data_IF_673800202915
#
_entry.id   IF_673800202915
#
_cell.length_a   1.000
_cell.length_b   1.000
_cell.length_c   1.000
_cell.angle_alpha   90.00
_cell.angle_beta   90.00
_cell.angle_gamma   90.00
#
_symmetry.space_group_name_H-M   'P 1'
#
loop_
_entity.id
_entity.type
_entity.pdbx_description
1 polymer ?
#
# COMPACT_ATOMS: atom_id res chain seq x y z
N UNK A 1 25.46 4.22 37.28
CA UNK A 1 25.50 5.29 36.59
C UNK A 1 23.63 5.24 36.50
N UNK A 2 23.11 6.34 36.69
CA UNK A 2 21.89 6.75 36.55
C UNK A 2 21.34 6.63 34.83
N UNK A 3 20.59 5.07 34.57
CA UNK A 3 20.20 5.51 33.40
C UNK A 3 18.59 6.65 33.30
N UNK A 4 18.42 7.42 34.43
CA UNK A 4 16.85 7.99 34.73
C UNK A 4 17.31 9.19 34.46
N UNK A 5 16.25 9.96 32.97
CA UNK A 5 16.01 11.21 33.48
C UNK A 5 15.08 11.77 34.32
N UNK A 6 14.84 13.32 34.02
CA UNK A 6 13.65 13.83 34.91
C UNK A 6 12.94 14.61 34.08
N UNK A 7 11.37 14.44 33.86
CA UNK A 7 10.51 15.42 32.74
C UNK A 7 10.83 16.37 33.37
N UNK A 8 11.10 17.66 32.28
CA UNK A 8 11.08 18.77 32.85
C UNK A 8 9.72 19.83 32.42
N UNK A 9 9.64 19.53 31.28
CA UNK A 9 8.52 20.53 30.02
C UNK A 9 7.61 19.40 29.66
N UNK A 10 6.35 19.47 28.79
CA UNK A 10 5.55 18.76 29.03
C UNK A 10 4.72 19.97 27.97
N UNK A 11 5.12 19.55 26.56
CA UNK A 11 3.82 20.32 25.50
C UNK A 11 3.47 19.30 24.72
N UNK A 12 2.09 19.48 24.94
CA UNK A 12 1.27 18.48 23.95
C UNK A 12 2.03 16.91 24.28
N UNK A 13 2.21 16.48 23.04
CA UNK A 13 2.92 15.25 22.95
C UNK A 13 4.86 15.28 23.04
N UNK A 14 5.02 16.72 23.13
CA UNK A 14 6.49 16.43 23.09
C UNK A 14 6.51 16.78 24.83
N UNK A 15 7.95 16.11 24.98
CA UNK A 15 8.18 16.18 26.62
C UNK A 15 9.77 15.98 26.51
N UNK A 16 10.22 16.89 27.13
CA UNK A 16 11.14 17.42 27.60
C UNK A 16 12.04 16.57 29.01
N UNK A 17 13.22 15.80 28.63
CA UNK A 17 14.00 14.85 29.64
C UNK A 17 15.47 15.40 30.21
N UNK A 18 15.33 15.39 31.20
CA UNK A 18 17.24 16.16 31.97
C UNK A 18 17.43 15.03 32.30
N UNK A 19 18.66 14.44 31.85
CA UNK A 19 19.57 13.82 32.26
C UNK A 19 20.91 14.13 32.82
N UNK A 20 21.70 13.55 33.21
CA UNK A 20 23.03 13.83 33.46
C UNK A 20 24.11 13.77 31.67
N UNK A 21 24.78 15.24 32.40
CA UNK A 21 25.48 15.17 30.97
C UNK A 21 26.37 14.07 30.57
N UNK A 22 26.88 13.49 31.38
CA UNK A 22 27.80 12.06 31.20
C UNK A 22 26.53 10.58 30.48
N UNK A 23 25.12 10.92 30.80
CA UNK A 23 24.69 10.13 30.01
C UNK A 23 23.21 10.68 29.17
N UNK A 24 23.30 11.13 27.76
CA UNK A 24 22.29 11.96 27.34
C UNK A 24 22.03 10.75 26.79
N UNK A 25 20.66 10.49 26.21
CA UNK A 25 19.88 9.63 25.28
C UNK A 25 20.32 9.91 24.02
N UNK A 26 21.00 8.76 23.00
CA UNK A 26 21.09 9.18 21.68
C UNK A 26 19.52 9.93 21.03
N UNK A 27 20.49 9.99 20.25
CA UNK A 27 18.76 10.41 18.87
C UNK A 27 17.58 8.57 18.95
N UNK A 28 16.85 8.60 18.76
CA UNK A 28 16.11 7.85 18.42
C UNK A 28 15.48 6.65 19.22
N UNK A 29 16.91 6.91 21.07
CA UNK A 29 16.65 5.89 21.53
C UNK A 29 14.98 6.47 22.70
N UNK A 30 14.60 5.12 22.81
CA UNK A 30 13.35 4.87 23.66
C UNK A 30 13.64 4.89 25.16
N UNK A 31 12.63 5.93 25.51
CA UNK A 31 12.89 6.40 26.82
C UNK A 31 11.12 6.20 27.50
N UNK A 32 11.15 5.33 29.02
CA UNK A 32 9.86 4.99 29.53
C UNK A 32 9.86 5.83 30.84
N UNK A 33 8.62 6.12 30.90
CA UNK A 33 7.84 6.78 31.93
C UNK A 33 7.70 6.00 32.82
N UNK A 34 8.20 5.45 34.10
CA UNK A 34 8.20 4.55 34.81
C UNK A 34 6.86 4.34 35.51
N UNK A 35 6.36 5.37 35.78
CA UNK A 35 4.54 5.33 36.39
C UNK A 35 3.55 5.42 35.40
N UNK A 36 3.68 5.50 34.46
CA UNK A 36 2.72 5.19 33.31
C UNK A 36 3.16 3.86 32.17
N UNK A 37 4.32 3.61 32.13
CA UNK A 37 4.82 2.99 31.30
C UNK A 37 4.87 3.60 29.61
N UNK A 38 4.49 4.99 29.78
CA UNK A 38 5.23 5.33 28.28
C UNK A 38 5.77 5.66 27.91
N UNK A 39 6.26 5.68 26.40
CA UNK A 39 7.59 5.44 25.58
C UNK A 39 7.78 6.36 24.86
N UNK A 40 8.54 7.35 24.99
CA UNK A 40 9.11 8.52 24.36
C UNK A 40 10.15 7.83 23.69
N UNK A 41 10.05 8.55 22.57
CA UNK A 41 11.10 8.69 21.23
C UNK A 41 12.11 10.00 21.49
N UNK A 42 13.58 9.83 21.76
CA UNK A 42 14.56 10.99 21.69
C UNK A 42 14.62 11.64 20.02
N UNK A 43 14.09 13.05 19.92
CA UNK A 43 14.26 13.29 18.27
C UNK A 43 14.93 14.46 18.51
N UNK A 44 15.33 14.89 19.60
CA UNK A 44 16.38 16.47 19.62
C UNK A 44 17.57 16.34 21.32
N UNK A 45 18.86 16.86 21.30
CA UNK A 45 19.55 16.85 21.74
C UNK A 45 19.51 18.69 22.23
N UNK A 46 19.17 19.11 23.28
CA UNK A 46 18.77 20.61 23.30
C UNK A 46 19.82 21.26 24.03
N UNK A 47 21.35 20.68 24.84
CA UNK A 47 21.96 20.66 25.42
C UNK A 47 21.81 20.95 27.22
N UNK A 48 22.59 20.75 27.78
CA UNK A 48 22.47 21.21 29.17
C UNK A 48 21.79 19.60 29.63
N UNK A 49 22.01 19.01 28.95
CA UNK A 49 21.45 17.55 29.31
C UNK A 49 20.25 17.33 28.96
N UNK A 50 19.59 17.77 28.34
CA UNK A 50 17.65 18.16 27.87
C UNK A 50 18.17 17.57 26.73
N UNK A 51 17.31 16.85 26.60
CA UNK A 51 16.39 16.12 25.04
C UNK A 51 15.07 16.25 24.97
N UNK A 52 14.91 16.71 23.86
CA UNK A 52 13.09 16.52 23.77
C UNK A 52 12.96 15.39 22.68
N UNK A 53 11.58 14.80 23.31
CA UNK A 53 11.08 13.60 23.01
C UNK A 53 9.81 13.48 22.28
N UNK A 54 9.17 13.07 21.45
CA UNK A 54 7.97 12.73 21.29
C UNK A 54 7.14 11.58 21.67
N UNK A 55 5.95 11.52 22.66
CA UNK A 55 5.53 10.31 23.06
C UNK A 55 4.58 9.88 22.00
N UNK A 56 4.44 8.08 22.11
CA UNK A 56 4.06 7.13 21.59
C UNK A 56 2.36 6.69 22.43
N UNK A 57 2.01 7.94 22.59
CA UNK A 57 1.06 7.62 23.66
C UNK A 57 0.06 8.73 24.36
N UNK A 58 -0.80 8.64 24.73
CA UNK A 58 -1.18 10.11 25.58
C UNK A 58 -0.44 10.61 26.78
N UNK A 59 -0.23 11.57 26.54
CA UNK A 59 0.48 12.54 27.75
C UNK A 59 -0.51 13.59 28.81
N UNK A 60 -1.72 12.97 28.69
CA UNK A 60 -2.72 13.57 29.73
C UNK A 60 -2.39 12.85 31.13
N UNK A 61 -2.57 13.77 32.42
CA UNK A 61 -1.76 13.35 33.35
C UNK A 61 -0.70 13.18 33.98
N UNK A 62 0.47 13.39 33.11
CA UNK A 62 1.57 13.33 33.02
C UNK A 62 2.21 14.74 33.82
N UNK A 63 3.47 14.30 34.78
CA UNK A 63 3.55 15.43 35.82
C UNK A 63 4.97 16.14 35.72
N UNK A 64 5.31 17.16 35.96
CA UNK A 64 6.98 17.67 35.83
C UNK A 64 7.29 16.58 37.05
N UNK A 65 8.79 16.22 37.06
CA UNK A 65 9.33 15.61 37.87
C UNK A 65 9.56 14.00 37.63
N UNK A 66 8.58 13.74 36.91
CA UNK A 66 8.81 12.10 36.87
C UNK A 66 10.02 11.63 36.48
N UNK A 67 10.27 10.30 36.79
CA UNK A 67 11.54 9.62 36.26
C UNK A 67 10.83 8.78 34.66
N UNK A 68 11.91 8.97 33.94
CA UNK A 68 11.85 8.42 32.77
C UNK A 68 13.51 7.94 32.40
N UNK A 69 13.23 6.31 32.29
CA UNK A 69 14.23 5.35 32.25
C UNK A 69 15.03 5.45 30.69
N UNK A 70 15.90 5.68 30.54
CA UNK A 70 16.74 5.17 29.21
C UNK A 70 16.72 4.02 28.85
N UNK A 71 16.66 2.57 27.81
CA UNK A 71 16.58 2.12 27.00
C UNK A 71 18.05 1.95 26.70
N UNK A 72 18.34 2.97 26.37
CA UNK A 72 19.77 2.84 25.22
C UNK A 72 19.87 2.13 23.60
N UNK A 73 18.52 1.96 23.47
CA UNK A 73 18.30 1.32 22.40
C UNK A 73 17.31 2.38 21.38
N UNK A 74 16.31 2.36 20.31
CA UNK A 74 15.16 2.59 19.80
C UNK A 74 14.40 1.91 19.88
N UNK A 75 13.10 1.84 19.42
CA UNK A 75 11.58 1.58 19.73
C UNK A 75 11.62 0.15 18.91
N UNK A 76 11.86 -0.68 19.76
CA UNK A 76 11.97 -2.53 19.04
C UNK A 76 10.28 -3.16 19.45
N UNK A 77 10.09 -3.86 18.07
CA UNK A 77 8.61 -4.41 17.85
C UNK A 77 8.92 -5.69 17.33
N UNK A 78 7.79 -6.56 18.01
CA UNK A 78 8.08 -8.19 17.82
C UNK A 78 7.92 -8.54 16.26
N UNK A 79 8.72 -9.39 16.00
CA UNK A 79 8.76 -9.83 14.60
C UNK A 79 8.75 -11.08 14.41
N UNK A 80 8.32 -12.09 12.90
CA UNK A 80 8.09 -13.39 12.61
C UNK A 80 6.93 -13.45 12.56
N UNK A 81 6.46 -14.93 12.45
CA UNK A 81 5.10 -15.35 12.02
C UNK A 81 4.17 -15.60 13.16
N UNK A 82 4.86 -15.57 14.57
CA UNK A 82 3.90 -15.25 15.62
C UNK A 82 2.97 -13.74 15.83
N UNK A 83 3.36 -12.95 14.47
CA UNK A 83 2.86 -11.54 14.65
C UNK A 83 1.43 -11.79 13.75
N UNK A 84 1.46 -12.97 12.43
CA UNK A 84 0.05 -12.76 11.69
C UNK A 84 -0.86 -13.27 12.20
N UNK A 85 -1.82 -12.59 11.79
CA UNK A 85 -3.30 -12.75 12.25
C UNK A 85 -3.67 -11.95 13.68
N UNK A 86 -2.56 -10.72 13.47
CA UNK A 86 -2.52 -10.20 14.94
C UNK A 86 -2.78 -8.86 14.33
N UNK A 87 -3.33 -7.98 15.46
CA UNK A 87 -3.41 -6.84 15.37
C UNK A 87 -2.72 -5.86 16.31
N UNK A 88 -1.36 -4.95 15.90
CA UNK A 88 -0.63 -4.42 17.12
C UNK A 88 -0.75 -2.92 17.09
N UNK A 89 -0.35 -2.22 17.83
CA UNK A 89 -0.08 -0.81 18.25
C UNK A 89 1.15 -0.51 16.79
N UNK A 90 1.68 0.78 17.72
CA UNK A 90 3.15 1.33 17.11
C UNK A 90 4.06 0.91 17.85
N UNK A 91 4.34 0.29 18.94
CA UNK A 91 4.97 -0.63 19.93
C UNK A 91 5.15 -2.18 19.88
N UNK A 92 4.08 -2.51 18.65
CA UNK A 92 4.03 -4.23 18.56
C UNK A 92 3.30 -4.12 19.67
N UNK A 93 2.42 -4.02 20.63
CA UNK A 93 1.38 -4.48 21.71
C UNK A 93 0.37 -4.86 20.77
N UNK A 94 -0.03 -6.14 21.31
CA UNK A 94 -1.56 -6.47 20.51
C UNK A 94 -2.76 -5.72 20.95
N UNK A 95 -3.77 -5.26 19.76
CA UNK A 95 -4.55 -4.80 20.59
C UNK A 95 -6.25 -5.65 20.19
N UNK A 96 -5.91 -6.51 19.88
CA UNK A 96 -6.92 -7.62 19.64
C UNK A 96 -7.38 -8.46 20.22
N UNK A 97 -7.04 -8.11 21.87
CA UNK A 97 -8.03 -8.58 23.21
C UNK A 97 -7.29 -10.57 22.88
N UNK A 98 -6.06 -10.53 22.07
CA UNK A 98 -6.00 -12.10 21.75
C UNK A 98 -4.87 -12.59 22.61
N UNK A 99 -4.04 -11.37 23.86
CA UNK A 99 -2.75 -12.16 24.83
C UNK A 99 -1.74 -11.36 23.94
N UNK A 100 -1.04 -11.68 24.44
CA UNK A 100 0.76 -11.28 24.14
C UNK A 100 1.34 -11.88 22.44
N UNK A 101 1.68 -11.42 22.05
CA UNK A 101 2.63 -11.63 21.08
C UNK A 101 3.74 -12.72 21.26
N UNK A 102 3.61 -14.08 21.10
CA UNK A 102 4.42 -15.14 21.62
C UNK A 102 5.77 -15.56 20.69
N UNK A 103 6.25 -14.17 20.87
CA UNK A 103 7.51 -14.01 20.50
C UNK A 103 8.56 -13.25 21.16
N UNK A 104 9.92 -13.74 20.85
CA UNK A 104 11.11 -12.91 21.97
C UNK A 104 11.63 -12.09 21.49
N UNK A 105 12.00 -12.63 19.89
CA UNK A 105 12.65 -11.92 18.94
C UNK A 105 12.20 -10.40 18.81
N UNK A 106 12.66 -9.56 18.80
CA UNK A 106 12.24 -8.05 18.47
C UNK A 106 13.44 -7.56 17.73
N UNK A 107 12.83 -6.37 16.59
CA UNK A 107 13.53 -5.54 15.92
C UNK A 107 13.53 -4.02 16.30
N UNK A 108 14.75 -3.12 15.88
CA UNK A 108 14.33 -1.76 16.12
C UNK A 108 13.74 -1.09 14.85
N UNK A 109 12.72 -0.71 15.00
CA UNK A 109 12.04 0.37 14.05
C UNK A 109 13.22 1.32 13.24
N UNK A 110 14.25 1.67 13.71
CA UNK A 110 14.97 2.43 13.19
C UNK A 110 16.09 1.64 12.35
N UNK A 111 16.35 1.87 10.87
CA UNK A 111 17.14 0.74 10.55
C UNK A 111 17.57 0.95 9.47
N UNK A 112 18.90 0.75 8.90
CA UNK A 112 19.42 1.97 7.52
C UNK A 112 19.05 0.36 6.40
N UNK A 113 18.74 1.27 4.99
CA UNK A 113 18.26 0.62 4.40
C UNK A 113 19.31 -1.17 3.83
N UNK A 114 19.33 -1.78 3.20
CA UNK A 114 20.09 -2.86 2.70
C UNK A 114 21.35 -2.29 2.12
N UNK A 115 22.21 -2.61 2.05
CA UNK A 115 23.40 -2.20 1.76
C UNK A 115 22.95 -2.82 0.05
N UNK A 116 24.16 -1.80 -0.84
CA UNK A 116 24.33 -1.84 -2.60
C UNK A 116 24.49 -3.30 -2.80
N UNK A 117 25.40 -4.07 -2.26
CA UNK A 117 25.75 -5.76 -2.24
C UNK A 117 24.60 -6.36 -2.02
N UNK A 118 23.68 -6.18 -1.04
CA UNK A 118 22.75 -7.28 -0.85
C UNK A 118 21.31 -6.82 -1.61
N UNK A 119 21.20 -5.89 -2.19
CA UNK A 119 20.36 -5.58 -3.12
C UNK A 119 19.84 -6.46 -4.52
N UNK A 120 18.91 -6.79 -4.93
CA UNK A 120 18.64 -7.92 -6.30
C UNK A 120 18.71 -7.21 -7.59
N UNK A 121 19.78 -7.36 -8.40
CA UNK A 121 19.63 -6.84 -9.75
C UNK A 121 18.74 -7.07 -10.52
N UNK A 122 17.67 -8.05 -10.06
CA UNK A 122 16.91 -8.62 -10.87
C UNK A 122 15.67 -7.61 -11.09
N UNK A 123 14.86 -7.57 -12.08
CA UNK A 123 13.68 -6.82 -12.94
C UNK A 123 12.92 -8.12 -12.97
N UNK A 124 12.38 -8.64 -12.10
CA UNK A 124 11.49 -9.59 -12.05
C UNK A 124 9.91 -8.89 -11.56
N UNK A 125 8.91 -9.43 -12.04
CA UNK A 125 7.55 -8.74 -12.54
C UNK A 125 6.90 -9.81 -10.90
N UNK A 126 6.34 -8.91 -10.41
CA UNK A 126 5.37 -9.44 -9.69
C UNK A 126 3.99 -9.97 -10.40
N UNK A 127 3.61 -10.84 -10.29
CA UNK A 127 2.22 -11.41 -11.07
C UNK A 127 0.84 -11.76 -10.11
N UNK A 128 0.28 -10.91 -10.15
CA UNK A 128 -0.57 -10.18 -9.59
C UNK A 128 -1.94 -11.15 -9.38
N UNK A 129 -1.79 -11.89 -10.57
CA UNK A 129 -3.36 -12.53 -10.84
C UNK A 129 -4.64 -11.53 -11.47
N UNK A 130 -4.24 -10.76 -11.90
CA UNK A 130 -5.22 -9.64 -12.02
C UNK A 130 -4.79 -9.14 -13.49
N UNK A 131 -6.03 -9.42 -14.21
CA UNK A 131 -5.26 -8.79 -15.55
C UNK A 131 -5.47 -8.09 -16.13
N UNK A 132 -6.24 -6.93 -15.30
CA UNK A 132 -5.78 -5.67 -15.60
C UNK A 132 -4.42 -4.73 -15.19
N UNK A 133 -4.14 -5.02 -14.12
CA UNK A 133 -2.99 -5.03 -13.12
C UNK A 133 -1.96 -5.57 -14.25
N UNK A 134 -1.96 -6.84 -14.14
CA UNK A 134 -0.75 -7.56 -14.72
C UNK A 134 -0.72 -6.75 -16.27
N UNK A 135 -1.44 -6.77 -17.03
CA UNK A 135 -1.44 -5.98 -18.53
C UNK A 135 -0.79 -4.81 -18.89
N UNK A 136 -1.34 -3.42 -17.86
CA UNK A 136 -1.03 -2.33 -18.08
C UNK A 136 -0.42 -1.41 -17.12
N UNK A 137 -0.15 -2.56 -15.93
CA UNK A 137 0.35 -1.79 -14.57
C UNK A 137 1.36 -2.43 -14.28
N UNK A 138 1.84 -3.57 -14.65
CA UNK A 138 2.86 -4.73 -13.72
C UNK A 138 3.49 -4.27 -12.55
N UNK A 139 3.63 -4.83 -11.69
CA UNK A 139 4.20 -4.47 -10.73
C UNK A 139 6.09 -5.05 -10.62
N UNK A 140 7.19 -4.41 -10.39
CA UNK A 140 8.29 -4.91 -9.93
C UNK A 140 7.98 -5.45 -8.69
N UNK A 141 8.69 -6.61 -8.65
CA UNK A 141 8.98 -7.35 -6.94
C UNK A 141 10.12 -6.50 -6.39
N UNK A 142 9.71 -5.89 -4.99
CA UNK A 142 10.59 -4.81 -4.44
C UNK A 142 9.94 -3.48 -5.11
N UNK A 143 9.57 -3.40 -5.73
CA UNK A 143 8.71 -2.01 -6.41
C UNK A 143 7.56 -1.58 -4.98
N UNK A 144 7.69 -0.33 -5.73
CA UNK A 144 6.77 0.95 -4.70
C UNK A 144 5.48 1.37 -5.71
N UNK A 145 4.29 0.74 -5.41
CA UNK A 145 2.96 0.92 -5.83
C UNK A 145 2.28 2.02 -5.65
N UNK A 146 2.08 2.82 -6.18
CA UNK A 146 0.61 3.85 -5.73
C UNK A 146 -0.93 3.44 -5.88
N UNK A 147 -1.42 3.66 -4.88
CA UNK A 147 -3.37 2.94 -5.08
C UNK A 147 -3.82 4.36 -5.05
N UNK A 148 -4.57 4.64 -6.15
CA UNK A 148 -5.22 6.58 -6.03
C UNK A 148 -6.68 5.60 -6.33
N UNK A 149 -7.64 6.51 -5.57
CA UNK A 149 -8.91 5.81 -5.81
C UNK A 149 -10.13 6.55 -4.64
N UNK A 150 -10.71 7.18 -5.02
CA UNK A 150 -11.83 7.56 -4.00
C UNK A 150 -12.91 6.62 -3.00
N UNK A 151 -13.89 6.87 -2.56
CA UNK A 151 -15.02 5.78 -1.59
C UNK A 151 -15.27 5.14 -2.27
N UNK A 152 -15.20 3.91 -1.97
CA UNK A 152 -16.10 3.04 -2.66
C UNK A 152 -16.09 2.49 -4.58
N UNK A 153 -14.62 2.43 -4.59
CA UNK A 153 -14.07 1.74 -6.02
C UNK A 153 -13.65 0.59 -5.50
N UNK A 154 -13.59 -0.19 -4.46
CA UNK A 154 -13.18 -1.47 -4.45
C UNK A 154 -11.62 -1.15 -3.79
N UNK A 155 -11.45 -0.42 -3.02
CA UNK A 155 -9.63 -0.05 -2.34
C UNK A 155 -9.73 -1.60 -1.97
N UNK A 156 -10.50 -1.35 -0.64
CA UNK A 156 -9.94 -2.98 0.31
C UNK A 156 -9.90 -3.78 -0.51
N UNK A 157 -10.73 -4.53 -1.13
CA UNK A 157 -11.00 -5.53 -1.82
C UNK A 157 -10.21 -6.17 -2.51
N UNK A 158 -9.36 -4.73 -3.19
CA UNK A 158 -8.27 -5.14 -4.42
C UNK A 158 -7.14 -5.41 -3.56
N UNK A 159 -6.97 -4.94 -2.28
CA UNK A 159 -6.06 -5.52 -1.06
C UNK A 159 -5.83 -6.18 -0.36
N UNK A 160 -7.25 -6.95 -0.54
CA UNK A 160 -7.88 -8.39 0.17
C UNK A 160 -7.27 -9.32 -0.86
N UNK A 161 -7.71 -8.56 -2.30
CA UNK A 161 -7.19 -10.12 -3.50
C UNK A 161 -5.72 -9.94 -3.22
N UNK A 162 -5.21 -9.07 -3.61
CA UNK A 162 -3.62 -9.55 -3.66
C UNK A 162 -3.09 -10.06 -2.36
N UNK A 163 -3.24 -10.15 -1.17
CA UNK A 163 -3.05 -10.49 0.16
C UNK A 163 -3.43 -11.89 -0.31
N UNK A 164 -4.31 -12.45 -0.58
CA UNK A 164 -4.83 -13.96 -1.11
C UNK A 164 -3.93 -14.49 -2.40
N UNK A 165 -3.75 -13.65 -3.24
CA UNK A 165 -2.99 -14.18 -4.50
C UNK A 165 -1.42 -14.24 -4.01
N UNK A 166 -0.92 -13.21 -3.25
CA UNK A 166 0.32 -13.26 -2.60
C UNK A 166 0.59 -14.54 -1.84
N UNK A 167 -0.36 -14.98 -0.81
CA UNK A 167 -0.21 -16.22 0.27
C UNK A 167 -0.23 -17.17 -0.66
N UNK A 168 -1.15 -17.30 -1.78
CA UNK A 168 -1.72 -19.08 -2.11
C UNK A 168 -0.45 -19.04 -3.45
N UNK A 169 -0.10 -18.16 -4.06
CA UNK A 169 0.36 -18.42 -5.61
C UNK A 169 2.09 -17.76 -4.85
N UNK A 170 2.65 -17.21 -4.27
CA UNK A 170 4.08 -17.09 -3.87
C UNK A 170 4.48 -17.72 -2.74
N UNK A 171 3.41 -18.19 -1.80
CA UNK A 171 3.89 -18.75 -0.55
C UNK A 171 4.63 -17.02 0.26
N UNK A 172 3.64 -15.92 -0.07
CA UNK A 172 4.45 -14.71 0.54
C UNK A 172 3.66 -14.46 2.11
N UNK A 173 4.12 -13.36 2.63
CA UNK A 173 3.25 -12.95 3.54
C UNK A 173 3.00 -11.55 2.92
N UNK A 174 2.21 -10.96 4.06
CA UNK A 174 1.67 -9.74 3.99
C UNK A 174 1.84 -8.50 4.95
N UNK A 175 1.91 -7.37 5.27
CA UNK A 175 2.09 -6.19 6.23
C UNK A 175 1.08 -5.50 5.89
N UNK A 176 0.12 -5.17 6.79
CA UNK A 176 -0.62 -3.95 6.73
C UNK A 176 -0.44 -3.08 7.65
N UNK A 177 -0.21 -1.64 7.32
CA UNK A 177 -0.01 -0.40 7.92
C UNK A 177 -1.16 0.68 8.12
N UNK A 178 -1.95 0.51 9.00
CA UNK A 178 -2.54 1.55 8.79
C UNK A 178 -2.27 2.90 9.46
N UNK A 179 -2.00 3.74 9.07
CA UNK A 179 -1.45 5.22 9.12
C UNK A 179 -2.70 6.16 9.46
N UNK A 180 -3.45 6.81 10.63
CA UNK A 180 -4.12 7.57 10.63
C UNK A 180 -5.24 7.44 10.37
N UNK A 181 -5.97 6.39 10.05
CA UNK A 181 -6.96 5.50 9.56
C UNK A 181 -8.33 5.17 10.99
N UNK A 182 -9.18 5.67 10.36
CA UNK A 182 -10.48 5.74 11.58
C UNK A 182 -10.60 3.89 11.94
N UNK A 183 -10.82 4.28 13.19
CA UNK A 183 -11.23 2.45 14.15
C UNK A 183 -12.11 1.69 13.43
N UNK A 184 -12.86 2.48 13.16
CA UNK A 184 -14.12 1.70 12.45
C UNK A 184 -13.52 0.69 11.15
N UNK A 185 -12.57 1.89 10.00
CA UNK A 185 -12.49 1.47 9.04
C UNK A 185 -11.05 0.23 9.26
N UNK A 186 -10.66 0.45 10.35
CA UNK A 186 -9.41 -0.96 10.45
C UNK A 186 -10.30 -1.99 11.38
N UNK A 187 -11.32 -1.94 11.52
CA UNK A 187 -11.98 -2.66 12.28
C UNK A 187 -12.98 -4.15 11.27
N UNK A 188 -13.47 -2.83 10.66
CA UNK A 188 -14.40 -3.18 9.62
C UNK A 188 -13.33 -4.17 8.50
N UNK A 189 -12.39 -4.00 8.08
CA UNK A 189 -11.24 -4.44 7.07
C UNK A 189 -10.34 -5.63 8.39
N UNK A 190 -10.61 -6.08 9.47
CA UNK A 190 -9.96 -7.06 10.03
C UNK A 190 -11.00 -8.00 9.98
N UNK A 191 -12.35 -7.56 10.23
CA UNK A 191 -13.91 -8.75 10.02
C UNK A 191 -13.59 -8.98 8.50
N UNK A 192 -13.55 -8.25 7.50
CA UNK A 192 -13.42 -8.72 6.09
C UNK A 192 -12.38 -9.83 5.76
N UNK A 193 -10.74 -9.63 6.10
CA UNK A 193 -10.29 -10.57 6.37
C UNK A 193 -10.64 -11.65 7.07
N UNK A 194 -11.28 -11.86 7.87
CA UNK A 194 -11.53 -13.22 8.85
C UNK A 194 -11.97 -13.87 7.68
N UNK A 195 -13.50 -12.94 7.42
CA UNK A 195 -14.59 -13.60 6.52
C UNK A 195 -13.68 -14.41 5.27
N UNK A 196 -13.26 -13.52 4.37
CA UNK A 196 -12.31 -14.03 3.20
C UNK A 196 -11.00 -14.93 3.62
N UNK A 197 -10.97 -15.54 5.07
CA UNK A 197 -9.70 -16.79 5.61
C UNK A 197 -8.31 -16.21 4.87
N UNK A 198 -7.83 -14.90 4.54
CA UNK A 198 -6.69 -14.08 4.56
C UNK A 198 -6.31 -13.46 5.73
N UNK A 199 -6.77 -13.51 6.82
CA UNK A 199 -5.97 -12.90 8.45
C UNK A 199 -4.75 -13.67 8.50
N UNK A 200 -4.48 -14.90 8.62
CA UNK A 200 -3.43 -15.91 9.22
C UNK A 200 -2.27 -15.55 8.13
N UNK A 201 -2.45 -14.73 7.48
CA UNK A 201 -1.00 -14.58 6.36
C UNK A 201 -1.24 -12.83 6.34
N UNK A 202 -1.55 -12.27 7.05
CA UNK A 202 -1.07 -10.72 7.08
C UNK A 202 -0.84 -10.18 8.75
N UNK A 203 0.07 -9.79 8.68
CA UNK A 203 0.00 -8.89 9.93
C UNK A 203 -0.30 -7.51 10.38
N UNK A 204 -1.28 -7.15 11.22
CA UNK A 204 -1.71 -5.91 11.32
C UNK A 204 -1.22 -5.10 11.88
N UNK A 205 -0.65 -3.22 11.74
CA UNK A 205 -0.32 -2.78 12.93
C UNK A 205 -1.04 -1.42 12.47
N UNK A 206 -1.60 -0.87 13.63
CA UNK A 206 -2.26 0.28 13.80
C UNK A 206 -1.85 1.61 14.58
N UNK A 207 -1.42 2.96 13.54
CA UNK A 207 -1.37 4.00 14.25
C UNK A 207 -2.84 5.10 14.07
N UNK A 208 -3.95 5.05 14.29
CA UNK A 208 -5.20 5.32 14.14
C UNK A 208 -5.40 6.88 14.39
N UNK A 209 -6.71 7.44 14.03
CA UNK A 209 -6.92 8.88 13.73
C UNK A 209 -6.66 9.56 15.07
N UNK A 210 -7.07 8.86 16.27
CA UNK A 210 -7.66 9.48 17.64
C UNK A 210 -5.63 9.06 18.52
N UNK A 211 -4.82 8.65 17.80
CA UNK A 211 -3.85 8.33 18.62
C UNK A 211 -3.05 9.93 18.28
N UNK A 212 -2.18 9.76 19.05
CA UNK A 212 -0.69 11.12 19.32
C UNK A 212 0.00 11.26 17.98
N UNK A 213 0.56 12.13 17.56
CA UNK A 213 1.31 12.06 16.27
C UNK A 213 2.62 11.42 16.04
N UNK A 214 3.20 11.22 17.10
CA UNK A 214 4.51 10.02 17.27
C UNK A 214 3.67 8.48 16.44
N UNK A 215 2.87 7.92 17.36
CA UNK A 215 2.04 7.10 16.90
C UNK A 215 1.83 6.87 15.14
N UNK A 216 1.38 7.73 14.80
CA UNK A 216 0.93 8.22 13.28
C UNK A 216 2.24 8.21 12.25
N UNK A 217 3.26 8.46 13.01
CA UNK A 217 4.57 9.04 12.40
C UNK A 217 5.12 7.21 11.86
N UNK A 218 4.97 6.99 13.32
CA UNK A 218 6.08 5.37 13.32
C UNK A 218 5.50 4.80 13.11
N UNK A 219 4.16 4.23 13.02
CA UNK A 219 3.52 3.21 12.58
C UNK A 219 3.85 2.70 11.46
N UNK A 220 3.89 3.24 10.47
CA UNK A 220 4.89 2.91 8.81
C UNK A 220 6.08 1.84 9.09
N UNK A 221 6.55 2.58 10.14
CA UNK A 221 7.69 2.08 10.49
C UNK A 221 8.01 0.80 11.33
N UNK A 222 6.89 0.60 11.68
CA UNK A 222 6.49 -0.89 12.92
C UNK A 222 6.21 -1.46 11.25
N UNK A 223 5.04 -1.67 10.68
CA UNK A 223 5.12 -2.56 9.97
C UNK A 223 5.74 -2.51 8.33
N UNK A 224 7.04 -2.10 7.83
CA UNK A 224 7.76 -1.78 7.38
C UNK A 224 8.87 -2.87 8.24
N UNK A 225 9.59 -2.63 9.33
CA UNK A 225 10.11 -3.51 10.20
C UNK A 225 9.76 -5.25 10.57
N UNK A 226 8.34 -5.17 10.56
CA UNK A 226 7.88 -6.32 10.59
C UNK A 226 8.02 -7.50 8.62
N UNK A 227 7.56 -6.37 8.00
CA UNK A 227 8.29 -6.82 6.46
C UNK A 227 9.19 -7.49 6.45
N UNK A 228 10.60 -6.69 6.96
CA UNK A 228 11.65 -6.89 6.69
C UNK A 228 12.30 -8.32 6.80
N UNK A 229 11.73 -8.74 8.40
CA UNK A 229 11.84 -9.51 8.88
C UNK A 229 11.74 -10.71 7.59
N UNK A 230 10.24 -11.00 7.32
CA UNK A 230 10.09 -11.69 6.52
C UNK A 230 10.75 -12.02 5.10
N UNK A 231 11.18 -10.92 4.30
CA UNK A 231 12.09 -10.40 3.46
C UNK A 231 13.25 -11.58 3.81
N UNK A 232 13.93 -10.86 4.90
CA UNK A 232 15.79 -11.31 5.00
C UNK A 232 15.23 -13.07 5.72
N UNK A 233 13.95 -13.64 5.88
CA UNK A 233 13.46 -15.38 5.45
C UNK A 233 13.60 -15.45 4.50
N UNK A 234 13.74 -14.90 3.51
CA UNK A 234 13.71 -15.24 2.22
C UNK A 234 11.90 -15.42 1.35
N UNK A 235 10.98 -14.87 1.80
CA UNK A 235 10.20 -14.60 1.31
C UNK A 235 9.41 -13.22 0.61
N UNK A 236 8.77 -13.30 -0.28
CA UNK A 236 7.82 -11.81 -1.14
C UNK A 236 7.27 -11.57 -0.14
N UNK A 237 7.10 -10.80 0.23
CA UNK A 237 6.33 -9.60 1.17
C UNK A 237 5.33 -8.64 0.61
N UNK A 238 4.34 -8.50 0.69
CA UNK A 238 3.76 -7.30 0.53
C UNK A 238 3.36 -6.73 1.35
N UNK A 239 3.64 -4.97 1.19
CA UNK A 239 3.49 -4.00 2.39
C UNK A 239 2.92 -2.87 2.11
N UNK A 240 1.61 -3.10 2.67
CA UNK A 240 0.32 -2.18 2.69
C UNK A 240 0.35 -0.76 3.32
N UNK A 241 0.70 0.22 3.18
CA UNK A 241 0.34 1.35 3.19
C UNK A 241 -1.06 2.45 3.64
N UNK A 242 -1.67 2.59 4.07
CA UNK A 242 -2.80 3.22 4.00
C UNK A 242 -2.97 4.11 5.48
N UNK A 243 -3.00 5.32 5.18
CA UNK A 243 -2.26 5.95 3.96
C UNK A 243 -1.24 7.00 4.08
N UNK A 244 -0.39 7.27 3.02
CA UNK A 244 0.88 7.87 2.77
C UNK A 244 1.11 9.21 3.16
N UNK A 245 0.01 9.42 2.84
CA UNK A 245 -0.48 10.89 3.03
C UNK A 245 -0.55 11.67 4.66
N UNK A 246 -0.86 10.55 5.05
CA UNK A 246 -1.40 10.93 6.77
C UNK A 246 -0.23 10.20 7.22
N UNK A 247 1.09 9.82 7.24
CA UNK A 247 2.63 9.47 7.33
C UNK A 247 2.84 11.13 6.86
N UNK A 248 2.72 11.72 6.30
CA UNK A 248 3.59 13.17 6.22
C UNK A 248 2.83 14.07 7.16
N UNK A 249 1.78 14.10 7.30
CA UNK A 249 0.58 14.90 8.01
C UNK A 249 1.09 14.90 9.23
N UNK A 250 1.30 13.43 9.87
CA UNK A 250 2.14 13.26 11.36
C UNK A 250 3.28 14.15 11.33
N UNK A 251 4.06 14.20 10.25
CA UNK A 251 5.35 14.42 10.21
C UNK A 251 5.32 15.81 10.31
N UNK A 252 4.41 16.64 9.83
CA UNK A 252 4.21 18.03 9.80
C UNK A 252 3.74 18.32 11.59
N UNK A 253 2.91 17.63 12.26
CA UNK A 253 2.68 17.84 13.73
C UNK A 253 3.70 17.89 14.63
N UNK A 254 4.71 16.88 14.18
CA UNK A 254 5.75 16.52 15.02
C UNK A 254 6.43 17.58 14.74
N UNK A 255 7.14 17.97 13.79
CA UNK A 255 7.93 19.14 12.93
C UNK A 255 7.74 20.66 14.29
N UNK A 256 6.18 20.68 13.40
CA UNK A 256 5.76 22.04 14.50
C UNK A 256 5.84 21.83 15.81
N UNK A 257 5.53 20.63 16.21
CA UNK A 257 5.65 20.84 18.37
C UNK A 257 7.10 20.60 18.28
N UNK A 258 8.50 20.12 17.39
CA UNK A 258 9.49 20.52 17.79
C UNK A 258 9.72 21.85 17.76
N UNK A 259 9.01 22.84 17.13
CA UNK A 259 9.78 23.97 16.81
C UNK A 259 10.29 24.67 15.92
N UNK A 260 10.25 23.31 14.75
CA UNK A 260 11.12 23.63 13.25
C UNK A 260 10.05 24.56 12.92
N UNK A 261 10.87 25.23 11.84
CA UNK A 261 10.40 26.42 10.77
C UNK A 261 9.75 25.82 9.74
N UNK A 262 8.74 25.87 9.30
CA UNK A 262 8.05 25.05 8.49
C UNK A 262 8.67 25.86 6.91
N UNK A 263 8.32 24.82 5.83
CA UNK A 263 8.67 25.00 4.59
C UNK A 263 7.76 25.40 3.55
N UNK A 264 7.73 25.94 2.23
CA UNK A 264 6.94 26.18 1.59
C UNK A 264 5.22 25.22 1.61
N UNK A 265 4.33 26.32 1.90
CA UNK A 265 2.97 25.09 2.05
C UNK A 265 2.81 24.66 3.69
N UNK A 266 3.75 24.74 4.17
CA UNK A 266 3.50 24.64 5.64
C UNK A 266 3.90 23.24 5.88
N UNK A 267 4.57 22.60 4.83
CA UNK A 267 5.07 21.09 5.53
C UNK A 267 5.91 21.50 6.24
N UNK A 268 6.68 20.33 6.57
CA UNK A 268 8.18 20.34 6.95
C UNK A 268 9.58 20.28 6.53
N UNK A 269 10.70 20.91 7.18
CA UNK A 269 11.39 20.91 6.29
C UNK A 269 12.20 19.77 5.83
N UNK A 270 11.81 18.59 6.75
CA UNK A 270 12.35 17.25 6.82
C UNK A 270 11.78 16.37 5.90
N UNK A 271 10.66 16.75 5.10
CA UNK A 271 9.41 15.79 4.38
C UNK A 271 10.44 14.51 3.30
N UNK A 272 11.27 15.03 2.37
CA UNK A 272 11.88 14.51 1.49
C UNK A 272 12.76 13.62 2.30
N UNK A 273 13.57 13.76 3.52
CA UNK A 273 14.43 12.77 4.29
C UNK A 273 13.41 12.09 4.92
N UNK A 274 12.25 12.27 5.53
CA UNK A 274 11.09 11.08 6.02
C UNK A 274 10.89 9.96 5.46
N UNK A 275 10.06 10.42 3.92
CA UNK A 275 9.87 10.28 2.87
C UNK A 275 11.00 8.80 2.54
N UNK A 276 12.39 9.19 2.40
CA UNK A 276 13.26 8.80 1.83
C UNK A 276 13.58 7.65 2.85
N UNK A 277 13.82 7.42 4.27
CA UNK A 277 13.71 7.02 5.25
C UNK A 277 12.94 5.92 4.80
N UNK A 278 11.59 6.08 5.07
CA UNK A 278 10.64 4.95 4.58
C UNK A 278 10.73 4.07 2.91
N UNK A 279 11.09 5.19 2.36
CA UNK A 279 10.80 4.43 0.71
C UNK A 279 12.31 3.70 0.38
N UNK A 280 13.41 4.07 0.82
CA UNK A 280 14.66 3.18 0.90
C UNK A 280 14.63 2.24 1.15
N UNK A 281 13.81 1.77 2.20
CA UNK A 281 14.21 0.87 2.74
C UNK A 281 12.96 -0.56 2.41
N UNK A 282 12.65 -0.28 1.25
CA UNK A 282 11.52 -1.13 0.81
C UNK A 282 12.14 -1.42 -0.66
N UNK A 283 12.77 -3.07 -0.59
CA UNK A 283 13.36 -2.86 -1.97
C UNK A 283 13.21 -5.00 -1.72
N UNK A 284 13.53 -5.08 -2.91
CA UNK A 284 14.22 -6.51 -3.15
C UNK A 284 15.75 -6.78 -2.95
N UNK A 285 16.41 -7.55 -2.11
CA UNK A 285 17.68 -8.32 -1.56
C UNK A 285 17.59 -9.74 -2.65
N UNK A 286 18.69 -10.27 -2.34
CA UNK A 286 19.29 -11.20 -3.04
C UNK A 286 18.19 -12.68 -1.90
N UNK A 287 17.85 -12.40 -0.89
CA UNK A 287 17.27 -13.33 -0.73
C UNK A 287 15.51 -13.04 -0.32
N UNK A 288 15.16 -12.05 -0.67
CA UNK A 288 13.66 -11.75 -0.48
C UNK A 288 13.65 -10.69 -1.28
N UNK A 289 11.90 -10.24 -0.98
CA UNK A 289 11.49 -9.06 -1.47
C UNK A 289 10.19 -8.24 -0.78
N UNK A 290 10.42 -7.05 -0.74
CA UNK A 290 9.01 -6.28 0.20
C UNK A 290 8.64 -5.09 -1.08
N UNK A 291 7.40 -5.49 -1.35
CA UNK A 291 6.85 -4.86 -2.79
C UNK A 291 5.52 -4.01 -1.83
N UNK A 292 5.58 -2.45 -1.93
CA UNK A 292 4.85 -1.78 -1.33
C UNK A 292 3.66 -1.31 -2.24
N UNK A 293 2.42 -1.40 -1.80
CA UNK A 293 1.12 -0.48 -2.28
C UNK A 293 0.84 0.05 -1.08
N UNK A 294 0.82 1.66 -1.40
CA UNK A 294 0.46 2.67 -0.88
C UNK A 294 -0.47 3.51 -1.22
N UNK A 295 -1.76 3.67 -0.58
CA UNK A 295 -2.73 4.42 -0.72
C UNK A 295 -2.18 5.93 -0.65
N UNK A 296 -2.29 6.45 -1.79
CA UNK A 296 -2.33 7.54 -1.88
C UNK A 296 -3.02 9.01 -1.77
N UNK A 297 -3.72 9.78 -0.93
CA UNK A 297 -4.34 10.72 -1.49
C UNK A 297 -3.71 11.89 -2.01
N UNK A 298 -4.51 13.10 -2.65
CA UNK A 298 -3.63 13.74 -3.24
C UNK A 298 -5.03 15.27 -2.78
N UNK A 299 -4.26 15.91 -2.12
CA UNK A 299 -5.55 17.40 -1.74
C UNK A 299 -5.58 18.23 -2.81
N UNK A 300 -7.11 18.12 -3.08
CA UNK A 300 -8.05 18.96 -4.11
C UNK A 300 -7.64 18.75 -5.59
N UNK A 301 -7.09 17.39 -5.30
CA UNK A 301 -6.72 17.13 -6.95
C UNK A 301 -5.52 17.66 -7.13
N UNK A 302 -4.66 18.37 -6.34
CA UNK A 302 -3.31 19.10 -6.88
C UNK A 302 -2.35 17.95 -6.58
N UNK A 303 -1.47 17.67 -7.84
CA UNK A 303 -0.59 16.55 -7.73
C UNK A 303 0.87 17.50 -7.70
N UNK A 304 0.67 18.98 -7.69
CA UNK A 304 1.87 19.50 -7.30
C UNK A 304 2.18 20.18 -5.66
N UNK A 305 1.36 19.37 -5.12
CA UNK A 305 1.49 19.15 -3.26
C UNK A 305 2.60 19.03 -3.02
N UNK A 306 3.24 19.64 -2.68
CA UNK A 306 4.65 18.95 -1.53
C UNK A 306 4.66 17.24 -1.02
N UNK A 307 3.41 16.58 -0.69
CA UNK A 307 3.47 15.22 -0.29
C UNK A 307 3.44 14.45 -1.43
N UNK A 308 1.92 14.53 -2.02
CA UNK A 308 1.99 13.69 -3.35
C UNK A 308 3.35 13.68 -4.37
N UNK A 309 4.05 14.87 -4.65
CA UNK A 309 4.75 15.39 -5.24
C UNK A 309 6.36 14.38 -4.75
N UNK A 310 6.35 14.41 -3.97
CA UNK A 310 7.64 13.73 -3.01
C UNK A 310 7.20 12.12 -2.95
N UNK A 311 6.19 11.62 -2.98
CA UNK A 311 6.04 10.42 -3.02
C UNK A 311 5.64 9.64 -4.20
N UNK A 312 5.59 10.51 -5.30
CA UNK A 312 5.29 10.03 -6.76
C UNK A 312 6.90 10.02 -7.13
N UNK A 313 7.64 10.70 -7.07
CA UNK A 313 9.37 10.35 -6.76
C UNK A 313 9.85 9.10 -7.15
N UNK A 314 9.48 8.47 -5.70
CA UNK A 314 9.69 7.35 -5.18
C UNK A 314 8.86 5.69 -6.00
N UNK A 315 7.28 6.50 -6.38
CA UNK A 315 6.67 5.09 -7.21
C UNK A 315 7.42 5.14 -8.04
N UNK A 316 7.15 3.69 -8.63
CA UNK A 316 7.71 2.22 -9.78
C UNK A 316 6.27 2.43 -11.09
N UNK A 317 4.84 2.23 -9.88
CA UNK A 317 3.66 2.06 -10.58
C UNK A 317 2.86 2.90 -10.02
N UNK A 318 1.53 3.08 -10.67
CA UNK A 318 0.34 3.84 -10.29
C UNK A 318 -0.76 3.31 -10.79
N UNK A 319 -1.94 3.11 -9.77
CA UNK A 319 -3.54 2.14 -10.02
C UNK A 319 -3.88 2.96 -9.89
N UNK A 320 -5.18 3.57 -10.71
CA UNK A 320 -5.47 4.44 -10.59
C UNK A 320 -7.55 3.72 -10.53
N UNK A 321 -8.04 3.32 -9.44
CA UNK A 321 -9.17 3.21 -9.16
C UNK A 321 -10.29 4.38 -10.07
N UNK A 322 -10.79 3.77 -10.54
CA UNK A 322 -12.00 4.86 -11.08
C UNK A 322 -13.46 4.75 -10.63
N UNK A 323 -13.65 6.15 -10.27
CA UNK A 323 -15.25 6.12 -10.16
C UNK A 323 -16.69 5.31 -10.87
N UNK A 324 -16.22 6.19 -12.21
CA UNK A 324 -16.77 5.82 -13.60
C UNK A 324 -16.79 4.75 -14.20
N UNK A 325 -15.80 4.20 -13.84
CA UNK A 325 -15.63 2.70 -13.78
C UNK A 325 -16.46 1.37 -13.34
N UNK A 326 -16.27 1.52 -11.92
CA UNK A 326 -17.41 0.86 -10.98
C UNK A 326 -18.76 1.29 -11.18
N UNK A 327 -19.06 2.47 -11.88
CA UNK A 327 -20.75 2.66 -11.60
C UNK A 327 -20.57 2.08 -13.17
N UNK A 328 -19.74 1.75 -13.96
CA UNK A 328 -20.35 0.67 -15.23
C UNK A 328 -20.63 -1.17 -14.70
N UNK A 329 -20.57 -0.93 -13.18
CA UNK A 329 -20.29 -2.75 -12.86
C UNK A 329 -19.18 -3.30 -13.19
N UNK A 330 -17.60 -2.83 -13.78
CA UNK A 330 -16.62 -3.03 -14.24
C UNK A 330 -16.05 -3.50 -12.98
N UNK A 331 -15.02 -4.70 -12.23
CA UNK A 331 -14.45 -4.72 -10.91
C UNK A 331 -13.34 -5.06 -11.53
N UNK A 332 -11.80 -5.24 -11.07
CA UNK A 332 -11.65 -4.58 -10.49
C UNK A 332 -11.70 -2.94 -11.34
N UNK A 333 -12.14 -2.03 -10.42
CA UNK A 333 -12.43 -0.60 -11.46
C UNK A 333 -10.82 0.24 -11.57
N UNK A 334 -10.25 -0.78 -12.26
CA UNK A 334 -8.92 0.50 -11.98
C UNK A 334 -8.65 0.80 -14.13
N UNK A 335 -8.50 1.76 -13.59
CA UNK A 335 -8.53 2.88 -15.15
C UNK A 335 -7.30 2.37 -15.81
N UNK A 336 -7.65 1.53 -16.95
CA UNK A 336 -6.55 1.51 -18.23
C UNK A 336 -5.78 2.57 -18.29
N UNK A 337 -5.96 3.31 -18.42
CA UNK A 337 -5.41 4.76 -19.45
C UNK A 337 -4.73 5.46 -18.29
N UNK A 338 -5.23 5.61 -17.44
CA UNK A 338 -4.66 6.57 -16.03
C UNK A 338 -3.58 5.85 -15.16
N UNK A 339 -3.41 4.45 -15.13
CA UNK A 339 -2.85 3.29 -14.37
C UNK A 339 -1.78 3.34 -15.39
N UNK A 340 -0.26 3.43 -14.92
CA UNK A 340 1.22 3.18 -15.34
C UNK A 340 1.53 2.82 -14.26
N UNK A 341 3.01 1.80 -15.21
CA UNK A 341 4.32 1.18 -14.19
C UNK A 341 5.38 1.73 -15.65
N UNK A 342 6.72 1.50 -15.03
CA UNK A 342 8.13 1.84 -15.71
C UNK A 342 8.39 0.25 -15.73
N UNK A 343 7.28 -0.66 -15.54
CA UNK A 343 8.03 -2.08 -15.76
C UNK A 343 7.15 -2.56 -17.05
N UNK A 344 6.57 -1.45 -17.57
CA UNK A 344 5.83 -2.07 -18.52
C UNK A 344 6.99 -1.07 -20.19
N UNK A 345 7.76 -2.33 -20.23
CA UNK A 345 9.09 -2.09 -20.85
C UNK A 345 9.46 -3.07 -21.73
N UNK A 346 9.79 -3.24 -23.14
CA UNK A 346 9.64 -4.34 -23.85
C UNK A 346 10.60 -5.00 -23.39
N UNK A 347 11.90 -4.54 -22.67
CA UNK A 347 13.06 -4.81 -22.27
C UNK A 347 13.02 -5.64 -20.66
N UNK A 348 11.53 -5.46 -20.26
CA UNK A 348 11.21 -6.00 -19.28
C UNK A 348 10.36 -7.17 -19.08
N UNK A 349 9.09 -6.88 -19.73
CA UNK A 349 8.14 -7.61 -19.96
C UNK A 349 7.88 -8.12 -21.38
N UNK A 350 8.61 -8.28 -22.18
CA UNK A 350 8.80 -8.72 -23.46
C UNK A 350 7.90 -8.15 -24.73
N UNK A 351 8.37 -8.09 -25.95
CA UNK A 351 7.52 -7.20 -27.33
C UNK A 351 5.98 -7.38 -26.63
N UNK A 352 5.86 -8.73 -27.15
CA UNK A 352 4.27 -8.86 -27.19
C UNK A 352 3.57 -8.61 -26.41
N UNK A 353 4.11 -8.42 -25.15
CA UNK A 353 3.27 -8.11 -23.18
C UNK A 353 3.12 -6.33 -23.74
N UNK A 354 4.12 -6.24 -24.38
CA UNK A 354 4.46 -4.43 -24.30
C UNK A 354 3.36 -3.84 -25.77
N UNK A 355 3.15 -4.89 -26.64
CA UNK A 355 2.37 -4.17 -28.17
C UNK A 355 0.96 -4.55 -27.81
N UNK A 356 0.44 -5.85 -26.89
CA UNK A 356 -0.62 -5.99 -26.84
C UNK A 356 -1.61 -4.80 -25.29
N UNK A 357 -0.27 -4.65 -24.66
CA UNK A 357 -1.26 -3.71 -23.32
C UNK A 357 -0.75 -2.17 -24.20
N UNK A 358 -0.11 -1.50 -25.28
CA UNK A 358 -0.14 -0.28 -26.05
C UNK A 358 -1.62 -0.37 -27.08
N UNK A 359 -1.80 -1.17 -27.67
CA UNK A 359 -2.92 -1.69 -28.73
C UNK A 359 -4.40 -1.61 -28.08
N UNK A 360 -4.47 -2.19 -26.50
CA UNK A 360 -5.67 -2.09 -25.88
C UNK A 360 -5.72 -0.52 -25.23
N UNK A 361 -4.94 -0.14 -25.08
CA UNK A 361 -4.65 1.25 -24.56
C UNK A 361 -5.09 1.98 -25.53
N UNK A 362 -4.64 2.11 -26.75
CA UNK A 362 -5.05 2.89 -28.08
C UNK A 362 -6.40 2.54 -28.46
N UNK A 363 -7.27 1.08 -28.52
CA UNK A 363 -8.30 1.04 -28.63
C UNK A 363 -9.60 1.43 -27.58
N UNK A 364 -8.97 1.37 -26.44
CA UNK A 364 -9.86 2.41 -25.52
C UNK A 364 -9.98 3.56 -25.49
N UNK A 365 -9.00 4.06 -25.58
CA UNK A 365 -8.74 5.79 -25.88
C UNK A 365 -9.19 6.25 -27.29
N UNK A 366 -9.14 5.43 -28.40
CA UNK A 366 -10.38 5.76 -29.35
C UNK A 366 -11.79 5.44 -29.39
N UNK A 367 -11.86 4.57 -28.63
CA UNK A 367 -13.86 4.43 -28.14
C UNK A 367 -13.94 5.45 -27.16
N UNK A 368 -13.06 6.00 -26.02
CA UNK A 368 -13.37 7.14 -25.24
C UNK A 368 -13.62 8.23 -26.01
N UNK A 369 -12.96 8.43 -27.00
CA UNK A 369 -13.16 9.84 -27.96
C UNK A 369 -14.40 9.81 -28.84
N UNK A 370 -14.43 8.09 -29.11
CA UNK A 370 -15.90 7.93 -30.25
C UNK A 370 -16.98 8.35 -29.03
N UNK A 371 -17.01 7.97 -28.04
CA UNK A 371 -18.28 8.03 -27.37
C UNK A 371 -18.82 9.20 -27.24
N UNK A 372 -18.65 10.34 -27.28
CA UNK A 372 -18.97 11.75 -27.57
C UNK A 372 -20.03 12.09 -29.07
N UNK A 373 -19.45 11.54 -30.05
CA UNK A 373 -19.78 10.79 -31.16
C UNK A 373 -20.80 10.12 -31.10
N UNK A 374 -21.30 9.15 -30.54
CA UNK A 374 -21.93 8.01 -30.56
C UNK A 374 -23.09 8.69 -29.79
N UNK A 375 -22.84 9.42 -28.51
CA UNK A 375 -24.01 10.22 -27.64
C UNK A 375 -24.85 11.01 -28.44
N UNK A 376 -24.22 11.63 -29.58
CA UNK A 376 -24.82 12.55 -30.29
C UNK A 376 -25.29 12.10 -31.61
N UNK A 377 -24.76 11.17 -32.33
CA UNK A 377 -25.16 11.03 -33.53
C UNK A 377 -25.85 9.70 -33.98
N UNK A 378 -25.35 8.69 -33.07
CA UNK A 378 -25.53 7.21 -33.49
C UNK A 378 -24.20 6.67 -33.61
N UNK A 379 -24.44 4.73 -33.82
CA UNK A 379 -23.48 4.42 -34.08
C UNK A 379 -23.26 4.39 -35.15
N UNK A 380 -24.54 4.64 -36.27
CA UNK A 380 -24.75 4.17 -37.60
C UNK A 380 -23.86 5.24 -38.50
N UNK A 381 -23.55 6.27 -38.08
CA UNK A 381 -22.71 7.45 -38.47
C UNK A 381 -21.16 7.04 -38.81
N UNK A 382 -20.77 6.13 -37.71
CA UNK A 382 -19.23 6.14 -37.58
C UNK A 382 -18.95 4.95 -38.90
N UNK A 383 -17.86 5.11 -39.41
CA UNK A 383 -17.23 4.30 -40.28
C UNK A 383 -17.46 2.88 -39.61
N UNK A 384 -16.97 1.77 -41.33
CA UNK A 384 -16.77 0.47 -40.72
C UNK A 384 -15.33 0.43 -39.51
N UNK A 385 -14.65 0.85 -40.23
CA UNK A 385 -13.27 0.40 -39.30
C UNK A 385 -13.84 1.22 -37.53
N UNK A 386 -14.20 2.20 -37.35
CA UNK A 386 -14.35 2.80 -36.24
C UNK A 386 -15.29 1.98 -35.20
N UNK A 387 -16.47 1.62 -36.01
CA UNK A 387 -17.46 0.29 -36.08
C UNK A 387 -17.24 -1.12 -35.41
N UNK A 388 -15.79 -1.39 -35.83
CA UNK A 388 -15.09 -2.56 -35.45
C UNK A 388 -14.26 -2.29 -34.28
N UNK A 389 -13.79 -1.07 -34.02
CA UNK A 389 -13.08 -0.80 -32.82
C UNK A 389 -13.80 -0.02 -32.00
N UNK A 390 -15.30 -0.02 -31.74
CA UNK A 390 -16.29 0.26 -30.99
C UNK A 390 -16.36 -1.31 -30.26
N UNK A 391 -16.75 -1.85 -31.13
CA UNK A 391 -17.33 -3.75 -31.04
C UNK A 391 -16.00 -4.19 -30.14
N UNK A 392 -14.92 -4.24 -30.45
CA UNK A 392 -13.29 -4.79 -29.74
C UNK A 392 -13.53 -3.90 -28.94
N UNK A 393 -13.55 -2.81 -28.46
CA UNK A 393 -13.25 -1.42 -27.12
C UNK A 393 -14.04 -1.95 -26.03
N UNK A 394 -15.69 -2.67 -26.67
CA UNK A 394 -16.86 -3.11 -25.79
C UNK A 394 -16.47 -4.51 -25.30
N UNK A 395 -15.70 -5.35 -26.30
CA UNK A 395 -15.01 -6.83 -25.68
C UNK A 395 -14.33 -6.51 -24.71
N UNK A 396 -12.56 -5.72 -25.09
CA UNK A 396 -11.54 -5.47 -24.26
C UNK A 396 -11.78 -4.90 -22.88
N UNK A 397 -12.92 -3.81 -22.83
CA UNK A 397 -13.67 -3.37 -21.44
C UNK A 397 -14.02 -4.33 -20.84
N UNK A 398 -15.04 -5.02 -20.85
CA UNK A 398 -15.48 -5.94 -19.72
C UNK A 398 -15.19 -7.29 -19.93
N UNK A 399 -13.67 -7.33 -20.93
CA UNK A 399 -12.54 -8.61 -20.24
C UNK A 399 -11.42 -8.01 -19.42
N UNK A 400 -11.75 -6.49 -19.11
CA UNK A 400 -11.12 -6.32 -17.87
C UNK A 400 -11.69 -6.57 -16.64
N UNK A 401 -12.92 -6.75 -16.46
CA UNK A 401 -12.99 -7.41 -15.18
C UNK A 401 -13.00 -8.68 -15.11
N UNK A 402 -13.03 -8.85 -13.47
CA UNK A 402 -12.52 -10.69 -13.39
C UNK A 402 -13.28 -10.44 -11.64
N UNK A 403 -13.54 -11.52 -11.63
CA UNK A 403 -14.09 -12.28 -10.34
C UNK A 403 -13.30 -12.24 -9.47
N UNK A 404 -13.02 -12.08 -8.25
CA UNK A 404 -12.26 -11.89 -7.32
C UNK A 404 -12.73 -13.01 -6.48
N UNK A 405 -11.87 -14.00 -5.55
CA UNK A 405 -12.08 -14.94 -4.58
C UNK A 405 -12.57 -14.39 -3.00
N UNK A 406 -11.96 -13.12 -2.84
CA UNK A 406 -12.13 -12.81 -1.57
C UNK A 406 -13.74 -11.94 -1.39
N UNK A 407 -14.51 -12.01 -3.02
CA UNK A 407 -15.64 -11.31 -3.27
C UNK A 407 -16.20 -12.37 -3.18
N UNK A 408 -16.32 -13.72 -3.46
CA UNK A 408 -17.05 -14.67 -3.86
C UNK A 408 -18.40 -15.04 -2.84
N UNK A 409 -18.21 -14.75 -1.21
CA UNK A 409 -19.38 -14.44 -0.79
C UNK A 409 -20.46 -13.35 -0.74
N UNK A 410 -20.12 -12.36 -1.65
CA UNK A 410 -21.20 -10.86 -2.30
C UNK A 410 -21.49 -11.33 -3.09
N UNK A 411 -20.82 -12.04 -4.22
CA UNK A 411 -21.36 -12.09 -5.94
C UNK A 411 -21.29 -13.46 -6.15
N UNK A 412 -21.75 -14.44 -5.53
CA UNK A 412 -21.82 -16.04 -6.08
C UNK A 412 -20.82 -16.16 -7.13
N UNK A 413 -20.11 -15.48 -7.70
CA UNK A 413 -19.45 -15.69 -8.44
C UNK A 413 -18.47 -16.63 -8.04
N UNK A 414 -17.28 -17.70 -8.42
CA UNK A 414 -15.84 -18.21 -8.15
C UNK A 414 -14.96 -17.22 -8.41
N UNK A 415 -14.13 -17.07 -7.96
CA UNK A 415 -12.91 -16.20 -8.05
C UNK A 415 -11.96 -16.86 -8.80
N UNK A 416 -11.31 -16.22 -9.75
CA UNK A 416 -10.21 -16.70 -10.74
C UNK A 416 -9.00 -15.82 -10.49
N UNK A 417 -7.79 -16.52 -10.69
CA UNK A 417 -6.41 -16.43 -10.91
C UNK A 417 -6.26 -16.12 -12.04
N UNK A 418 -5.98 -14.98 -12.91
CA UNK A 418 -5.47 -15.53 -14.09
C UNK A 418 -3.86 -15.02 -14.44
N UNK A 419 -3.21 -16.32 -15.20
CA UNK A 419 -1.55 -15.80 -15.55
C UNK A 419 -1.24 -14.89 -16.43
N UNK A 420 -0.30 -14.05 -16.53
CA UNK A 420 -0.03 -12.90 -17.48
C UNK A 420 0.38 -13.49 -18.66
N UNK A 421 0.55 -14.90 -18.99
CA UNK A 421 0.79 -15.97 -20.20
C UNK A 421 -1.16 -15.48 -21.20
N UNK A 422 -1.76 -16.11 -20.29
CA UNK A 422 -3.08 -16.28 -20.31
C UNK A 422 -4.01 -14.65 -20.48
N UNK A 423 -3.47 -13.70 -19.66
CA UNK A 423 -4.11 -12.86 -19.49
C UNK A 423 -3.66 -11.67 -20.93
N UNK A 424 -2.10 -11.79 -22.04
CA UNK A 424 -1.55 -11.40 -22.80
C UNK A 424 -2.26 -12.46 -24.14
N UNK A 425 -2.63 -13.24 -24.04
CA UNK A 425 -3.28 -14.44 -25.61
C UNK A 425 -4.63 -14.04 -24.96
N UNK A 426 -5.13 -13.80 -24.13
CA UNK A 426 -6.81 -13.62 -24.43
C UNK A 426 -7.28 -12.32 -25.17
N UNK A 427 -6.28 -10.90 -24.50
CA UNK A 427 -6.46 -9.73 -24.93
C UNK A 427 -6.15 -9.63 -26.48
N UNK A 428 -5.06 -10.78 -26.89
CA UNK A 428 -4.69 -9.98 -28.51
C UNK A 428 -5.51 -11.14 -29.19
N UNK A 429 -6.29 -11.91 -28.99
CA UNK A 429 -7.42 -12.51 -29.85
C UNK A 429 -8.57 -11.70 -29.97
N UNK A 430 -8.46 -11.27 -29.02
CA UNK A 430 -9.75 -10.29 -29.36
C UNK A 430 -9.61 -9.11 -29.96
N UNK A 431 -8.23 -8.19 -29.98
CA UNK A 431 -8.01 -7.47 -30.53
C UNK A 431 -7.42 -7.72 -32.30
N UNK A 432 -7.15 -8.91 -32.86
CA UNK A 432 -6.77 -9.25 -33.96
C UNK A 432 -8.14 -9.60 -34.32
N UNK A 433 -9.41 -9.98 -33.62
CA UNK A 433 -11.05 -10.49 -34.07
C UNK A 433 -10.97 -11.53 -34.44
N UNK A 434 -10.41 -12.48 -33.84
CA UNK A 434 -10.31 -14.36 -34.04
C UNK A 434 -11.82 -14.25 -33.03
N UNK A 435 -12.15 -13.39 -32.32
CA UNK A 435 -13.75 -13.68 -31.61
C UNK A 435 -14.98 -12.18 -31.71
N UNK A 436 -14.64 -11.83 -33.13
CA UNK A 436 -15.58 -10.48 -33.88
C UNK A 436 -17.08 -11.34 -33.27
N UNK A 437 -17.30 -12.33 -33.63
CA UNK A 437 -18.63 -12.71 -33.40
C UNK A 437 -19.65 -13.41 -32.13
N UNK A 438 -18.42 -12.92 -31.10
CA UNK A 438 -18.75 -13.64 -29.97
C UNK A 438 -19.77 -12.35 -29.09
N UNK A 439 -20.63 -12.72 -28.27
CA UNK A 439 -21.40 -11.44 -27.83
C UNK A 439 -20.50 -10.79 -26.74
N UNK A 440 -20.21 -9.67 -26.97
CA UNK A 440 -19.78 -8.83 -25.66
C UNK A 440 -20.03 -9.43 -24.29
N UNK A 441 -20.94 -9.73 -23.86
CA UNK A 441 -21.59 -9.98 -22.66
C UNK A 441 -20.83 -11.51 -22.48
N UNK A 442 -20.07 -11.80 -23.07
CA UNK A 442 -19.63 -13.02 -22.64
C UNK A 442 -17.76 -12.96 -22.06
N UNK A 443 -17.53 -12.03 -22.38
CA UNK A 443 -16.51 -11.62 -21.63
C UNK A 443 -16.14 -10.70 -20.64
N UNK A 444 -17.30 -10.30 -19.81
CA UNK A 444 -17.93 -9.86 -18.80
C UNK A 444 -17.93 -11.31 -17.23
N UNK A 445 -16.55 -10.61 -16.24
CA UNK A 445 -16.54 -11.21 -15.33
C UNK A 445 -16.23 -12.86 -15.56
N UNK A 446 -14.96 -12.79 -16.51
CA UNK A 446 -14.32 -14.54 -16.51
C UNK A 446 -13.00 -13.77 -16.47
N UNK A 447 -12.85 -15.27 -15.89
CA UNK A 447 -10.76 -15.15 -15.73
C UNK A 447 -10.14 -15.25 -17.73
N UNK A 448 -10.42 -16.11 -18.21
CA UNK A 448 -9.28 -16.53 -19.00
C UNK A 448 -10.24 -16.20 -20.22
N UNK A 449 -9.25 -16.38 -21.75
CA UNK A 449 -10.30 -15.88 -22.95
C UNK A 449 -11.06 -17.38 -22.93
N UNK A 450 -10.98 -18.74 -22.41
CA UNK A 450 -11.53 -20.19 -22.79
C UNK A 450 -12.93 -20.04 -21.76
N UNK A 451 -12.77 -19.43 -20.72
CA UNK A 451 -14.24 -19.43 -20.11
C UNK A 451 -15.10 -18.20 -20.50
N UNK A 452 -14.31 -17.12 -21.34
CA UNK A 452 -15.57 -16.40 -22.19
C UNK A 452 -16.46 -17.20 -23.17
N UNK A 453 -15.55 -18.49 -23.97
CA UNK A 453 -15.92 -18.77 -25.22
C UNK A 453 -17.24 -19.56 -24.44
N UNK A 454 -16.62 -20.42 -23.47
CA UNK A 454 -17.89 -21.07 -22.91
C UNK A 454 -19.31 -20.36 -22.14
N UNK A 455 -18.54 -19.20 -21.81
CA UNK A 455 -20.10 -18.55 -21.41
C UNK A 455 -20.44 -18.21 -22.59
N UNK A 456 -20.17 -17.92 -23.73
CA UNK A 456 -20.71 -17.40 -25.10
C UNK A 456 -21.92 -18.91 -25.42
N UNK A 457 -21.47 -19.74 -25.15
CA UNK A 457 -22.66 -21.26 -25.40
C UNK A 457 -23.71 -21.32 -24.42
N UNK A 458 -23.77 -20.44 -23.51
CA UNK A 458 -24.76 -20.45 -22.63
C UNK A 458 -25.66 -19.19 -23.18
N UNK A 459 -24.66 -17.87 -23.05
CA UNK A 459 -25.29 -16.73 -24.16
C UNK A 459 -26.24 -16.84 -24.78
N UNK A 460 -25.66 -17.65 -26.16
CA UNK A 460 -26.43 -17.87 -27.59
C UNK A 460 -27.73 -18.61 -27.04
N UNK A 461 -28.28 -19.35 -26.00
CA UNK A 461 -29.45 -19.78 -26.11
C UNK A 461 -30.17 -19.61 -25.35
N UNK A 462 -30.52 -18.28 -24.92
CA UNK A 462 -31.45 -17.63 -24.35
C UNK A 462 -31.25 -16.68 -25.32
#
# INVERSE_FOLDING_TARGET
MSDFGVVKQIIGAVIDVEFDRENIPNIYDALVIEETNLVLETQQQLGDGIVRTVAMGTTEGLKRGLKARNTNAPISVPVGEATLGRIMNVLGDPIDMKGKVKTEERMPIHRKPPAYVDLSDSNEILETGIKVIDLVCPFAKGGKVGLFGGAGVGKTVNMMELIRNIAIEHSGYSVFAGVGERTREGNDFYHEMTESKVLDKVSLVYGQMNEPPGNRLRVALTGLTMAEKFRDEGRDVLLFVDNIYRYTLAGVEVSALLGRMPSAVGYQPTLAEEMGVLQERITSTKTGSITSIQAVYVPADDLTDPSPATTFAHLDATVVLSRRIAELGIYPAVDPLDSTSRQLDPLVVGQEHYDVAQRVQGVLQRYKELKDIIAILGMDELSDEDKKTVSRARKVEKFLSQPFFVAEVFTGSPGKYVSVKDTIQGFKEILEGVHDDVPEQAFYMVGSIDEALEKAKTVKSD
#
